data_IF_065309220389
#
_entry.id   IF_065309220389
#
_cell.length_a   1.000
_cell.length_b   1.000
_cell.length_c   1.000
_cell.angle_alpha   90.00
_cell.angle_beta   90.00
_cell.angle_gamma   90.00
#
_symmetry.space_group_name_H-M   'P 1'
#
loop_
_entity.id
_entity.type
_entity.pdbx_description
1 polymer ?
#
# COMPACT_ATOMS: atom_id res chain seq x y z
N UNK A 1 -16.12 -15.45 -2.16
CA UNK A 1 -15.09 -16.05 -1.60
C UNK A 1 -15.59 -16.81 -0.75
N UNK A 2 -15.99 -17.82 -0.03
CA UNK A 2 -16.78 -18.19 1.10
C UNK A 2 -15.83 -18.55 2.23
N UNK A 3 -15.96 -18.86 3.67
CA UNK A 3 -15.52 -19.00 4.67
C UNK A 3 -14.73 -20.56 4.31
N UNK A 4 -15.61 -21.62 3.71
CA UNK A 4 -14.64 -22.85 3.20
C UNK A 4 -13.43 -22.53 2.58
N UNK A 5 -13.86 -21.59 1.75
CA UNK A 5 -12.57 -21.46 0.59
C UNK A 5 -11.39 -21.10 1.04
N UNK A 6 -11.85 -19.70 1.89
CA UNK A 6 -10.17 -19.62 2.92
C UNK A 6 -9.74 -20.38 4.01
N UNK A 7 -10.71 -20.87 4.42
CA UNK A 7 -10.07 -22.40 5.52
C UNK A 7 -9.64 -23.33 4.34
N UNK A 8 -9.88 -23.71 3.20
CA UNK A 8 -8.90 -24.55 2.43
C UNK A 8 -7.41 -24.20 1.81
N UNK A 9 -7.27 -22.38 1.67
CA UNK A 9 -6.12 -22.22 0.94
C UNK A 9 -5.28 -21.57 2.19
N UNK A 10 -6.09 -21.82 3.25
CA UNK A 10 -5.03 -21.27 4.73
C UNK A 10 -4.52 -22.64 4.91
N UNK A 11 -5.16 -23.94 4.95
CA UNK A 11 -4.40 -25.15 5.15
C UNK A 11 -3.32 -25.89 4.48
N UNK A 12 -3.44 -24.87 3.02
CA UNK A 12 -2.37 -25.00 2.18
C UNK A 12 -1.32 -24.50 3.26
N UNK A 13 -0.28 -26.06 3.26
CA UNK A 13 1.11 -25.79 4.35
C UNK A 13 2.61 -25.56 3.17
N UNK A 14 2.15 -25.65 2.04
CA UNK A 14 3.37 -24.99 1.07
C UNK A 14 3.22 -23.14 0.93
N UNK A 15 1.42 -22.51 1.19
CA UNK A 15 1.67 -21.30 1.16
C UNK A 15 1.99 -20.38 2.49
N UNK A 16 2.11 -21.33 3.74
CA UNK A 16 2.48 -21.49 4.84
C UNK A 16 1.65 -19.61 5.29
N UNK A 17 0.41 -19.20 4.91
CA UNK A 17 -0.34 -18.42 5.87
C UNK A 17 -1.30 -18.86 6.25
N UNK A 18 -1.92 -18.12 7.07
CA UNK A 18 -2.47 -17.90 8.55
C UNK A 18 -3.58 -17.25 7.39
N UNK A 19 -5.09 -17.94 7.58
CA UNK A 19 -6.70 -17.34 7.45
C UNK A 19 -6.52 -16.18 7.43
N UNK A 20 -6.68 -15.29 8.45
CA UNK A 20 -6.43 -13.78 8.58
C UNK A 20 -5.70 -13.20 6.99
N UNK A 21 -4.68 -14.13 6.63
CA UNK A 21 -3.95 -13.23 5.45
C UNK A 21 -3.97 -13.74 4.42
N UNK A 22 -5.15 -15.05 4.24
CA UNK A 22 -5.88 -15.10 2.87
C UNK A 22 -7.31 -14.08 2.81
N UNK A 23 -8.02 -13.96 4.29
CA UNK A 23 -8.94 -13.27 4.05
C UNK A 23 -8.62 -11.57 3.79
N UNK A 24 -7.57 -11.23 3.53
CA UNK A 24 -6.82 -10.00 2.84
C UNK A 24 -7.10 -9.87 1.60
N UNK A 25 -7.73 -10.99 0.00
CA UNK A 25 -7.54 -10.85 -0.43
C UNK A 25 -8.97 -10.74 -1.46
N UNK A 26 -10.29 -10.97 -0.52
CA UNK A 26 -11.63 -10.76 -0.79
C UNK A 26 -12.31 -9.37 -0.46
N UNK A 27 -11.67 -8.75 -0.08
CA UNK A 27 -12.03 -7.14 0.03
C UNK A 27 -11.95 -6.16 -1.24
N UNK A 28 -10.70 -6.51 -1.86
CA UNK A 28 -10.29 -6.05 -3.40
C UNK A 28 -11.30 -6.11 -4.44
N UNK A 29 -12.10 -7.00 -4.15
CA UNK A 29 -13.33 -6.83 -5.42
C UNK A 29 -14.27 -5.89 -5.13
N UNK A 30 -14.31 -5.09 -3.86
CA UNK A 30 -15.61 -4.03 -3.90
C UNK A 30 -14.41 -2.93 -4.16
N UNK A 31 -13.41 -2.56 -4.01
CA UNK A 31 -12.75 -1.66 -4.51
C UNK A 31 -12.39 -1.83 -6.35
N UNK A 32 -12.50 -2.68 -6.91
CA UNK A 32 -12.48 -2.61 -8.20
C UNK A 32 -13.79 -2.53 -8.70
N UNK A 33 -14.56 -2.42 -8.02
CA UNK A 33 -16.08 -1.94 -8.66
C UNK A 33 -16.39 -1.06 -8.33
N UNK A 34 -15.74 -0.35 -7.56
CA UNK A 34 -16.05 1.24 -7.25
C UNK A 34 -15.44 2.19 -7.80
N UNK A 35 -13.77 1.63 -8.07
CA UNK A 35 -12.78 2.30 -8.35
C UNK A 35 -11.70 1.81 -9.60
N UNK A 36 -12.62 0.98 -10.33
CA UNK A 36 -12.05 0.28 -11.49
C UNK A 36 -10.92 -0.66 -11.16
N UNK A 37 -9.98 -0.19 -10.13
CA UNK A 37 -8.74 -1.31 -9.55
C UNK A 37 -8.30 -0.72 -8.20
N UNK A 38 -7.67 -1.69 -7.78
CA UNK A 38 -6.96 -1.35 -6.54
C UNK A 38 -5.85 -0.39 -6.35
N UNK A 39 -5.20 -0.21 -7.75
CA UNK A 39 -4.22 0.59 -7.80
C UNK A 39 -4.85 1.86 -7.88
N UNK A 40 -5.53 2.13 -9.20
CA UNK A 40 -6.31 3.86 -9.14
C UNK A 40 -6.69 3.93 -7.73
N UNK A 41 -7.41 3.21 -6.96
CA UNK A 41 -7.76 3.37 -5.66
C UNK A 41 -6.48 3.76 -5.15
N UNK A 42 -5.78 3.28 -4.76
CA UNK A 42 -4.11 3.75 -4.15
C UNK A 42 -3.92 5.01 -4.51
N UNK A 43 -3.63 5.32 -5.57
CA UNK A 43 -3.34 6.15 -6.39
C UNK A 43 -3.45 7.36 -6.17
N UNK A 44 -5.15 7.46 -5.78
CA UNK A 44 -6.02 8.01 -5.96
C UNK A 44 -6.51 9.17 -4.41
N UNK A 45 -5.78 8.42 -3.38
CA UNK A 45 -5.18 9.15 -1.93
C UNK A 45 -3.76 9.75 -2.44
N UNK A 46 -3.32 9.96 -3.41
CA UNK A 46 -1.93 10.68 -3.38
C UNK A 46 -2.33 11.78 -4.86
N UNK A 47 -3.48 11.69 -5.29
CA UNK A 47 -3.96 12.50 -6.80
C UNK A 47 -2.85 12.16 -7.81
N UNK A 48 -2.53 10.91 -8.02
CA UNK A 48 -2.04 10.22 -8.73
C UNK A 48 -0.25 11.12 -9.04
N UNK A 49 0.45 11.72 -7.93
CA UNK A 49 1.16 12.13 -7.81
C UNK A 49 2.26 11.23 -7.00
N UNK A 50 3.20 10.88 -6.69
CA UNK A 50 3.98 10.70 -5.67
C UNK A 50 4.15 11.25 -4.86
N UNK A 51 4.66 11.38 -3.21
CA UNK A 51 4.85 12.17 -2.10
C UNK A 51 6.08 12.15 -2.30
N UNK A 52 6.99 13.05 -2.96
CA UNK A 52 8.78 12.92 -2.70
C UNK A 52 8.90 14.02 -0.95
N UNK A 53 9.36 13.10 -0.59
CA UNK A 53 10.00 13.48 0.68
C UNK A 53 11.66 13.89 0.84
N UNK A 54 11.98 14.89 1.81
CA UNK A 54 13.55 14.90 1.57
C UNK A 54 13.99 15.04 3.09
N UNK A 55 14.15 13.82 3.37
CA UNK A 55 14.35 13.54 4.60
C UNK A 55 16.25 13.35 4.42
N UNK A 56 17.00 14.12 5.04
CA UNK A 56 18.44 14.07 5.33
C UNK A 56 19.05 12.51 6.14
N UNK A 57 18.17 12.24 7.44
CA UNK A 57 18.53 11.26 8.46
C UNK A 57 17.30 10.09 8.54
N UNK A 58 17.47 8.90 8.62
CA UNK A 58 16.77 8.25 9.14
C UNK A 58 15.74 8.13 9.57
N UNK A 59 15.96 8.82 11.27
CA UNK A 59 14.95 9.14 11.96
C UNK A 59 14.29 10.41 11.95
N UNK A 60 13.97 11.27 10.65
CA UNK A 60 13.12 11.67 10.20
C UNK A 60 12.33 11.68 9.86
N UNK A 61 12.46 9.74 9.34
CA UNK A 61 11.28 9.02 8.15
C UNK A 61 9.83 8.80 9.20
N UNK A 62 9.16 9.13 9.06
CA UNK A 62 7.79 8.51 10.25
C UNK A 62 7.28 7.15 9.85
N UNK A 63 6.92 6.65 11.30
CA UNK A 63 6.45 5.12 11.23
C UNK A 63 4.90 4.94 10.70
N UNK A 64 4.47 6.47 10.60
CA UNK A 64 3.28 6.76 9.91
C UNK A 64 2.94 7.66 9.12
N UNK A 65 1.87 7.91 8.89
CA UNK A 65 1.46 9.67 8.37
C UNK A 65 -0.12 9.56 8.54
N UNK A 66 -0.38 10.88 8.21
CA UNK A 66 -1.85 10.93 8.61
C UNK A 66 -2.67 10.43 6.98
N UNK A 67 -1.96 10.56 6.24
CA UNK A 67 -2.73 10.03 4.94
C UNK A 67 -2.88 8.25 5.10
N UNK A 68 -1.46 8.01 5.52
CA UNK A 68 -1.47 6.41 5.78
C UNK A 68 -2.63 5.61 6.41
N UNK A 69 -2.90 7.20 7.97
CA UNK A 69 -4.08 6.61 8.85
C UNK A 69 -5.82 7.12 8.29
N UNK A 70 -5.51 7.54 7.13
CA UNK A 70 -6.59 7.93 6.22
C UNK A 70 -6.97 6.38 5.74
N UNK A 71 -6.52 5.86 4.68
CA UNK A 71 -6.14 5.02 4.15
C UNK A 71 -6.21 3.45 4.93
N UNK A 72 -5.38 3.55 5.64
CA UNK A 72 -5.71 2.36 6.85
C UNK A 72 -7.47 2.42 7.49
N UNK A 73 -7.81 3.32 7.71
CA UNK A 73 -9.20 3.32 8.22
C UNK A 73 -10.04 3.08 7.16
N UNK A 74 -9.76 3.84 5.90
CA UNK A 74 -10.57 2.79 4.93
C UNK A 74 -10.76 1.07 4.74
N UNK A 75 -9.47 1.32 4.57
CA UNK A 75 -9.20 -0.50 4.14
C UNK A 75 -9.48 -1.14 5.46
N UNK A 76 -10.14 -0.89 6.01
CA UNK A 76 -10.41 -1.75 7.61
C UNK A 76 -11.83 -1.62 7.48
N UNK A 77 -12.62 -0.40 7.09
CA UNK A 77 -14.46 -0.54 7.00
C UNK A 77 -14.43 -1.53 5.61
N UNK A 78 -13.45 -1.50 4.74
CA UNK A 78 -13.63 -2.35 3.54
C UNK A 78 -13.39 -3.65 3.72
N UNK A 79 -13.29 -4.19 5.30
CA UNK A 79 -12.87 -5.58 5.44
C UNK A 79 -11.49 -6.14 5.41
N UNK A 80 -10.65 -5.24 5.07
CA UNK A 80 -9.13 -5.46 5.34
C UNK A 80 -8.91 -5.82 6.29
N UNK A 81 -7.83 -6.98 6.80
CA UNK A 81 -7.23 -7.26 7.95
C UNK A 81 -5.27 -6.86 7.82
N UNK A 82 -4.73 -6.23 9.13
CA UNK A 82 -3.05 -6.68 9.07
C UNK A 82 -3.03 -4.73 8.36
N UNK A 83 -3.74 -4.11 8.02
CA UNK A 83 -3.69 -3.04 7.19
C UNK A 83 -3.89 -1.28 8.61
N UNK A 84 -2.96 -1.65 9.39
CA UNK A 84 -2.59 -1.19 10.71
C UNK A 84 -1.45 0.34 10.08
N UNK A 85 -1.57 1.71 10.21
CA UNK A 85 -1.42 2.71 9.65
C UNK A 85 0.22 2.63 9.39
N UNK A 86 0.75 2.05 10.12
CA UNK A 86 2.73 1.73 10.11
C UNK A 86 2.33 0.46 8.70
N UNK A 87 1.91 0.03 8.69
CA UNK A 87 1.80 -1.74 7.43
C UNK A 87 1.38 -0.53 5.99
N UNK A 88 0.46 0.03 6.43
CA UNK A 88 -0.59 1.02 4.98
C UNK A 88 0.90 1.82 4.49
N UNK A 89 1.84 2.54 5.53
CA UNK A 89 3.26 3.85 5.08
C UNK A 89 4.08 2.32 4.54
N UNK A 90 4.32 1.72 5.23
CA UNK A 90 5.40 0.70 4.30
C UNK A 90 5.11 0.05 3.18
N UNK A 91 3.60 0.11 2.88
CA UNK A 91 3.40 -0.02 1.66
C UNK A 91 3.68 0.91 0.47
N UNK A 92 2.94 2.37 1.10
CA UNK A 92 3.34 3.47 0.52
C UNK A 92 4.43 3.67 0.04
N UNK A 93 5.66 3.35 1.03
CA UNK A 93 6.77 3.81 0.42
C UNK A 93 7.27 2.70 -0.52
N UNK A 94 7.21 1.38 -0.38
CA UNK A 94 7.21 0.06 -1.16
C UNK A 94 7.12 0.15 -2.49
N UNK A 95 5.49 0.76 -2.98
CA UNK A 95 5.49 0.64 -3.98
C UNK A 95 5.58 2.01 -4.54
N UNK A 96 6.00 2.76 -4.18
CA UNK A 96 6.37 4.09 -4.92
C UNK A 96 5.30 5.27 -4.84
N UNK A 97 4.54 5.35 -3.86
CA UNK A 97 3.32 6.66 -3.62
C UNK A 97 4.09 7.35 -2.45
N UNK A 98 5.21 6.98 -2.15
CA UNK A 98 6.36 7.89 -1.35
C UNK A 98 7.47 7.31 -1.64
N UNK A 99 7.96 8.61 -2.10
CA UNK A 99 9.92 8.69 -2.19
C UNK A 99 10.41 9.07 -0.81
N UNK A 100 10.39 7.84 0.05
CA UNK A 100 11.27 8.74 1.40
C UNK A 100 12.93 7.96 1.08
N UNK A 101 12.94 7.81 0.70
CA UNK A 101 14.72 7.35 0.04
C UNK A 101 15.32 8.83 0.85
N UNK A 102 16.21 8.77 1.66
CA UNK A 102 17.11 10.04 2.17
C UNK A 102 18.16 10.65 0.83
N UNK A 103 18.03 12.43 1.23
CA UNK A 103 18.60 12.63 0.14
C UNK A 103 20.56 12.49 -0.49
N UNK A 104 21.16 11.67 0.53
CA UNK A 104 22.27 11.20 0.41
C UNK A 104 22.18 9.92 -0.12
N UNK A 105 21.42 8.38 -0.64
CA UNK A 105 21.04 7.72 -0.69
C UNK A 105 21.89 7.99 -2.34
N UNK A 106 22.18 6.64 -2.88
CA UNK A 106 22.30 6.33 -4.19
C UNK A 106 21.38 6.70 -5.11
N UNK A 107 20.15 6.15 -4.98
CA UNK A 107 18.91 6.18 -5.82
C UNK A 107 18.18 7.19 -5.83
N UNK A 108 18.33 8.17 -4.66
CA UNK A 108 17.56 8.88 -4.51
C UNK A 108 16.86 10.04 -5.73
N UNK A 109 18.23 10.41 -6.66
CA UNK A 109 17.72 11.19 -7.88
C UNK A 109 17.18 10.49 -8.68
N UNK A 110 17.54 8.88 -9.02
CA UNK A 110 16.60 8.43 -9.70
C UNK A 110 14.97 7.80 -9.62
N UNK A 111 15.10 7.69 -7.79
CA UNK A 111 13.40 7.31 -8.18
C UNK A 111 12.83 8.98 -7.76
N UNK A 112 13.11 10.03 -7.45
CA UNK A 112 12.67 11.15 -7.93
C UNK A 112 12.06 11.29 -9.27
N UNK A 113 13.48 11.05 -10.35
CA UNK A 113 12.72 11.13 -11.17
C UNK A 113 11.89 10.31 -12.14
N UNK A 114 11.98 9.47 -11.95
CA UNK A 114 11.06 8.24 -12.06
C UNK A 114 9.29 9.12 -11.74
N UNK A 115 9.34 9.40 -10.35
CA UNK A 115 8.13 9.93 -10.00
C UNK A 115 7.69 11.42 -10.05
N UNK A 116 8.60 11.80 -10.75
CA UNK A 116 8.12 12.95 -11.55
C UNK A 116 7.50 12.76 -13.00
N UNK A 117 7.52 11.28 -13.45
CA UNK A 117 7.25 10.72 -14.75
C UNK A 117 5.43 11.03 -14.87
N UNK A 118 4.19 11.75 -15.63
CA UNK A 118 3.56 11.40 -15.69
C UNK A 118 2.65 10.24 -15.49
N UNK A 119 2.04 10.00 -14.49
CA UNK A 119 1.65 8.67 -14.04
C UNK A 119 0.56 8.31 -15.41
N UNK A 120 0.99 6.90 -16.01
CA UNK A 120 0.32 6.43 -16.75
C UNK A 120 -0.63 5.54 -16.98
N UNK A 121 -1.68 5.13 -16.36
CA UNK A 121 -2.39 3.83 -16.53
C UNK A 121 -2.03 2.61 -16.94
N UNK A 122 -1.74 1.78 -16.61
CA UNK A 122 -2.13 0.72 -17.16
C UNK A 122 -3.77 -0.16 -16.41
#
# INVERSE_FOLDING_TARGET
MGDKEINEISSNKAIMLVESRVSFLYPNTQIVREHGSFSSFMWGYVNHQPQINKYKYPRNVPLRTPKAEAISKDLLKRGFRFVGPVIVYSFMQAAGLTIDHLIGCFRHKECVALAERPWRHI
#
